data_IF_538381492719
#
_entry.id   IF_538381492719
#
_cell.length_a   1.000
_cell.length_b   1.000
_cell.length_c   1.000
_cell.angle_alpha   90.00
_cell.angle_beta   90.00
_cell.angle_gamma   90.00
#
_symmetry.space_group_name_H-M   'P 1'
#
loop_
_entity.id
_entity.type
_entity.pdbx_description
1 polymer ?
#
# COMPACT_ATOMS: atom_id res chain seq x y z
N UNK A 1 24.45 -22.01 2.40
CA UNK A 1 23.46 -21.50 1.92
C UNK A 1 23.55 -20.46 0.78
N UNK A 2 22.66 -21.66 -0.44
CA UNK A 2 22.25 -21.02 -1.85
C UNK A 2 21.48 -20.10 -1.59
N UNK A 3 21.99 -18.73 -1.62
CA UNK A 3 20.91 -17.51 -2.08
C UNK A 3 20.77 -17.69 -3.74
N UNK A 4 19.57 -17.56 -3.89
CA UNK A 4 19.06 -17.32 -5.12
C UNK A 4 18.35 -16.33 -5.06
N UNK A 5 18.60 -15.11 -6.00
CA UNK A 5 17.87 -13.86 -6.21
C UNK A 5 17.03 -13.75 -7.71
N UNK A 6 16.36 -13.34 -7.32
CA UNK A 6 15.15 -13.03 -9.07
C UNK A 6 14.98 -11.98 -9.03
N UNK A 7 15.38 -10.95 -10.33
CA UNK A 7 14.90 -9.42 -9.63
C UNK A 7 13.79 -9.47 -11.17
N UNK A 8 12.92 -8.86 -10.70
CA UNK A 8 11.64 -8.40 -11.84
C UNK A 8 12.07 -7.09 -12.45
N UNK A 9 12.22 -6.77 -13.68
CA UNK A 9 12.39 -5.75 -14.59
C UNK A 9 11.12 -4.94 -15.21
N UNK A 10 10.80 -4.16 -14.92
CA UNK A 10 9.36 -3.47 -15.69
C UNK A 10 9.61 -3.42 -17.15
N UNK A 11 8.93 -3.37 -18.23
CA UNK A 11 8.73 -3.38 -19.40
C UNK A 11 9.90 -2.30 -20.21
N UNK A 12 10.04 -0.85 -19.35
CA UNK A 12 10.79 0.18 -20.26
C UNK A 12 12.61 -0.39 -19.49
N UNK A 13 13.08 -1.25 -18.94
CA UNK A 13 14.30 -1.72 -18.71
C UNK A 13 14.35 -3.36 -19.61
N UNK A 14 15.51 -3.15 -20.67
CA UNK A 14 15.45 -3.81 -21.45
C UNK A 14 16.81 -5.42 -21.18
N UNK A 15 17.78 -4.57 -20.70
CA UNK A 15 19.10 -5.34 -20.64
C UNK A 15 19.38 -4.93 -18.96
N UNK A 16 20.34 -5.56 -18.30
CA UNK A 16 20.58 -4.74 -16.89
C UNK A 16 21.57 -6.16 -16.66
N UNK A 17 22.96 -5.88 -15.42
CA UNK A 17 23.85 -6.38 -15.17
C UNK A 17 23.47 -7.67 -14.33
N UNK A 18 23.70 -8.84 -14.71
CA UNK A 18 23.29 -9.93 -13.61
C UNK A 18 24.67 -10.58 -13.10
N UNK A 19 25.66 -10.08 -13.00
CA UNK A 19 26.44 -10.39 -12.76
C UNK A 19 27.48 -9.52 -11.84
N UNK A 20 27.99 -9.99 -10.49
CA UNK A 20 28.94 -8.71 -9.51
C UNK A 20 29.83 -9.47 -9.19
N UNK A 21 30.91 -9.01 -9.49
CA UNK A 21 32.43 -10.02 -9.19
C UNK A 21 33.53 -8.78 -8.46
N UNK A 22 33.21 -8.88 -7.43
CA UNK A 22 34.31 -8.23 -6.20
C UNK A 22 35.53 -8.77 -5.96
N UNK A 23 35.90 -9.45 -6.62
CA UNK A 23 36.88 -10.34 -6.50
C UNK A 23 37.02 -11.98 -5.77
N UNK A 24 36.95 -11.65 -4.27
CA UNK A 24 36.50 -12.96 -4.08
C UNK A 24 35.02 -13.08 -3.58
N UNK A 25 34.40 -12.31 -4.07
CA UNK A 25 32.98 -12.73 -4.11
C UNK A 25 31.97 -12.21 -5.12
N UNK A 26 31.73 -13.52 -5.68
CA UNK A 26 30.78 -13.37 -6.84
C UNK A 26 29.22 -13.48 -6.67
N UNK A 27 28.69 -12.99 -7.11
CA UNK A 27 26.86 -12.44 -7.35
C UNK A 27 26.38 -12.62 -8.53
N UNK A 28 25.43 -14.12 -8.58
CA UNK A 28 24.39 -13.61 -9.87
C UNK A 28 23.24 -13.75 -9.50
N UNK A 29 22.38 -13.12 -9.95
CA UNK A 29 21.01 -12.60 -9.90
C UNK A 29 20.29 -13.34 -11.58
N UNK A 30 19.17 -13.97 -11.09
CA UNK A 30 18.31 -14.19 -12.44
C UNK A 30 17.25 -13.20 -12.59
N UNK A 31 17.11 -12.63 -13.95
CA UNK A 31 16.89 -11.40 -14.57
C UNK A 31 15.81 -11.90 -14.67
N UNK A 32 14.09 -11.40 -14.82
CA UNK A 32 12.93 -11.74 -15.32
C UNK A 32 12.35 -10.62 -15.89
N UNK A 33 12.22 -10.76 -17.24
CA UNK A 33 11.71 -9.22 -18.28
C UNK A 33 10.33 -8.76 -18.61
N UNK A 34 9.64 -8.16 -17.50
CA UNK A 34 8.00 -7.79 -18.12
C UNK A 34 7.82 -7.85 -19.34
N UNK A 35 8.73 -7.06 -20.26
CA UNK A 35 8.87 -6.76 -21.57
C UNK A 35 8.08 -8.04 -22.80
N UNK A 36 8.80 -8.90 -22.33
CA UNK A 36 8.78 -10.12 -23.07
C UNK A 36 7.60 -10.73 -22.77
N UNK A 37 6.51 -10.49 -21.84
CA UNK A 37 5.15 -11.17 -22.21
C UNK A 37 4.12 -10.03 -22.59
N UNK A 38 3.02 -10.69 -23.10
CA UNK A 38 2.04 -9.51 -23.79
C UNK A 38 1.10 -10.02 -22.84
N UNK A 39 1.41 -8.29 -22.52
CA UNK A 39 0.19 -8.09 -21.66
C UNK A 39 -1.22 -7.60 -22.30
N UNK A 40 -1.49 -7.13 -23.24
CA UNK A 40 -2.45 -7.33 -24.02
C UNK A 40 -3.44 -8.43 -23.82
N UNK A 41 -2.41 -10.26 -24.76
CA UNK A 41 -3.27 -10.89 -24.49
C UNK A 41 -3.51 -11.73 -23.24
N UNK A 42 -3.13 -11.51 -22.71
CA UNK A 42 -3.00 -12.08 -20.67
C UNK A 42 -4.07 -11.17 -20.26
N UNK A 43 -4.38 -9.80 -20.32
CA UNK A 43 -5.54 -9.03 -20.47
C UNK A 43 -6.93 -9.66 -21.09
N UNK A 44 -6.96 -10.02 -22.51
CA UNK A 44 -7.84 -10.59 -23.08
C UNK A 44 -8.38 -12.15 -22.38
N UNK A 45 -7.10 -12.63 -22.02
CA UNK A 45 -7.25 -14.30 -21.70
C UNK A 45 -8.12 -14.06 -20.06
N UNK A 46 -7.65 -13.19 -19.54
CA UNK A 46 -8.36 -12.93 -17.72
C UNK A 46 -9.52 -12.31 -18.03
N UNK A 47 -9.70 -11.54 -18.70
CA UNK A 47 -10.88 -10.64 -19.03
C UNK A 47 -12.26 -11.77 -19.59
N UNK A 48 -11.90 -12.41 -20.17
CA UNK A 48 -12.71 -13.88 -21.26
C UNK A 48 -13.22 -14.60 -19.61
N UNK A 49 -11.99 -15.71 -18.61
CA UNK A 49 -12.42 -15.77 -17.69
C UNK A 49 -13.80 -15.00 -16.22
N UNK A 50 -12.92 -13.79 -16.16
CA UNK A 50 -13.60 -13.09 -15.61
C UNK A 50 -14.99 -12.78 -16.26
N UNK A 51 -15.39 -12.38 -17.24
CA UNK A 51 -16.72 -12.47 -17.80
C UNK A 51 -17.47 -13.20 -17.93
N UNK A 52 -16.93 -14.79 -18.00
CA UNK A 52 -17.79 -15.96 -17.93
C UNK A 52 -17.68 -16.74 -16.82
N UNK A 53 -17.57 -16.34 -15.67
CA UNK A 53 -17.93 -16.96 -14.64
C UNK A 53 -16.73 -17.96 -14.14
N UNK A 54 -15.52 -18.08 -14.78
CA UNK A 54 -14.88 -19.22 -14.78
C UNK A 54 -13.63 -18.78 -13.67
N UNK A 55 -13.32 -20.02 -12.59
CA UNK A 55 -12.26 -19.75 -11.85
C UNK A 55 -11.39 -19.34 -11.91
N UNK A 56 -10.97 -18.67 -10.93
CA UNK A 56 -9.30 -17.67 -11.31
C UNK A 56 -8.61 -18.74 -10.76
N UNK A 57 -7.56 -18.90 -11.80
CA UNK A 57 -6.13 -19.24 -10.77
C UNK A 57 -5.35 -18.06 -9.48
N UNK A 58 -4.98 -18.46 -8.74
CA UNK A 58 -3.75 -17.49 -8.16
C UNK A 58 -2.76 -16.89 -9.05
N UNK A 59 -2.06 -17.85 -10.08
CA UNK A 59 -1.83 -17.08 -11.08
C UNK A 59 -2.46 -16.31 -12.45
N UNK A 60 -3.52 -16.60 -12.30
CA UNK A 60 -4.73 -15.51 -13.10
C UNK A 60 -4.59 -13.93 -12.26
N UNK A 61 -4.07 -14.03 -11.13
CA UNK A 61 -4.90 -13.19 -9.86
C UNK A 61 -3.48 -12.35 -10.24
N UNK A 62 -2.00 -12.72 -10.01
CA UNK A 62 -0.63 -12.41 -10.03
C UNK A 62 -0.71 -12.15 -11.37
N UNK A 63 -1.14 -12.60 -12.67
CA UNK A 63 -1.28 -12.39 -13.68
C UNK A 63 -1.71 -10.79 -13.87
N UNK A 64 -2.75 -10.96 -13.91
CA UNK A 64 -3.54 -9.96 -14.12
C UNK A 64 -3.45 -8.66 -13.50
N UNK A 65 -2.42 -8.60 -11.79
CA UNK A 65 -1.52 -7.73 -10.82
C UNK A 65 -0.49 -6.85 -11.46
N UNK A 66 0.17 -7.68 -12.53
CA UNK A 66 1.35 -7.58 -13.41
C UNK A 66 1.20 -7.18 -14.76
N UNK A 67 0.03 -7.27 -15.68
CA UNK A 67 0.04 -6.72 -16.76
C UNK A 67 0.51 -5.02 -16.50
N UNK A 68 0.00 -3.99 -16.31
CA UNK A 68 0.48 -2.89 -15.91
C UNK A 68 2.25 -2.69 -16.56
N UNK A 69 3.18 -3.70 -16.10
CA UNK A 69 4.08 -3.80 -16.18
C UNK A 69 5.17 -4.46 -17.48
N UNK A 70 3.80 -5.33 -18.38
CA UNK A 70 4.29 -6.31 -19.39
C UNK A 70 3.91 -5.18 -20.41
N UNK A 71 4.39 -6.12 -21.93
CA UNK A 71 4.51 -5.11 -23.38
C UNK A 71 2.64 -4.81 -23.72
N UNK A 72 2.22 -3.98 -24.15
CA UNK A 72 1.06 -3.79 -23.94
C UNK A 72 1.55 -2.67 -25.18
N UNK A 73 0.54 -2.70 -26.46
CA UNK A 73 -0.01 -1.35 -27.31
C UNK A 73 -0.56 0.09 -26.47
N UNK A 74 -0.92 -0.02 -25.60
CA UNK A 74 -1.42 0.83 -24.93
C UNK A 74 -0.91 1.63 -24.05
N UNK A 75 -0.82 2.60 -23.57
CA UNK A 75 -0.52 3.55 -22.77
C UNK A 75 -0.38 2.35 -20.97
N UNK A 76 0.97 2.63 -20.20
CA UNK A 76 1.05 1.87 -18.95
C UNK A 76 -0.35 2.15 -18.42
N UNK A 77 -0.62 3.54 -18.09
CA UNK A 77 -1.89 3.96 -17.65
C UNK A 77 -3.13 3.40 -18.02
N UNK A 78 -3.30 3.42 -19.40
CA UNK A 78 -4.61 2.69 -19.66
C UNK A 78 -4.71 1.39 -19.72
N UNK A 79 -3.95 0.84 -19.86
CA UNK A 79 -3.83 -0.78 -19.53
C UNK A 79 -3.66 -1.24 -17.86
N UNK A 80 -3.62 -0.14 -17.15
CA UNK A 80 -3.66 -0.17 -16.01
C UNK A 80 -5.03 -0.20 -15.16
N UNK A 81 -6.10 1.10 -15.68
CA UNK A 81 -7.31 0.92 -15.21
C UNK A 81 -8.35 -0.35 -16.06
N UNK A 82 -7.49 -0.72 -17.07
CA UNK A 82 -8.60 -1.72 -17.79
C UNK A 82 -8.44 -2.64 -16.92
N UNK A 83 -7.43 -3.49 -16.24
CA UNK A 83 -6.69 -3.87 -15.15
C UNK A 83 -7.84 -4.45 -14.12
N UNK A 84 -7.80 -3.02 -14.11
CA UNK A 84 -8.36 -2.66 -12.76
C UNK A 84 -10.26 -2.86 -12.84
N UNK A 85 -10.80 -2.22 -14.00
CA UNK A 85 -12.18 -2.68 -14.24
C UNK A 85 -12.19 -4.07 -14.25
N UNK A 86 -11.15 -5.23 -14.72
CA UNK A 86 -11.72 -6.38 -14.88
C UNK A 86 -11.34 -6.84 -13.17
N UNK A 87 -10.76 -6.32 -12.49
CA UNK A 87 -10.72 -6.91 -11.09
C UNK A 87 -11.35 -6.70 -10.44
N UNK A 88 -12.44 -5.83 -10.37
CA UNK A 88 -13.48 -4.99 -9.67
C UNK A 88 -14.19 -6.20 -9.96
N UNK A 89 -14.82 -6.81 -11.14
CA UNK A 89 -15.60 -7.94 -11.51
C UNK A 89 -15.24 -9.56 -11.16
N UNK A 90 -14.21 -9.85 -10.75
CA UNK A 90 -13.87 -10.78 -9.57
C UNK A 90 -15.03 -10.98 -8.48
N UNK A 91 -15.55 -12.57 -8.33
CA UNK A 91 -16.23 -13.18 -7.94
C UNK A 91 -15.97 -13.26 -6.25
N UNK A 92 -14.74 -13.68 -6.33
CA UNK A 92 -14.00 -13.84 -4.96
C UNK A 92 -13.47 -12.36 -4.05
N UNK A 93 -14.13 -12.36 -3.54
CA UNK A 93 -14.05 -11.09 -2.77
C UNK A 93 -12.23 -10.85 -2.28
N UNK A 94 -11.58 -11.92 -2.00
CA UNK A 94 -10.26 -12.10 -1.37
C UNK A 94 -9.29 -12.04 -2.75
N UNK A 95 -9.48 -12.93 -3.46
CA UNK A 95 -8.60 -12.71 -4.90
C UNK A 95 -8.69 -10.95 -5.78
N UNK A 96 -10.26 -10.84 -5.70
CA UNK A 96 -10.53 -9.05 -6.15
C UNK A 96 -9.89 -8.01 -4.90
N UNK A 97 -9.89 -8.48 -4.02
CA UNK A 97 -8.87 -7.52 -2.81
C UNK A 97 -7.64 -7.11 -2.86
N UNK A 98 -7.18 -8.76 -3.43
CA UNK A 98 -5.16 -8.39 -3.63
C UNK A 98 -5.09 -8.14 -4.99
N UNK A 99 -5.84 -8.37 -5.90
CA UNK A 99 -5.52 -7.95 -7.10
C UNK A 99 -5.62 -6.49 -7.40
N UNK A 100 -6.30 -5.54 -6.60
CA UNK A 100 -7.06 -3.97 -6.78
C UNK A 100 -5.68 -3.60 -5.93
N UNK A 101 -5.16 -3.94 -4.46
CA UNK A 101 -4.32 -3.94 -3.85
C UNK A 101 -2.80 -3.63 -4.21
N UNK A 102 -2.56 -5.00 -5.34
CA UNK A 102 -1.51 -4.87 -6.05
C UNK A 102 -1.26 -3.88 -7.19
N UNK A 103 -2.69 -3.76 -8.45
CA UNK A 103 -2.32 -3.02 -8.74
C UNK A 103 -2.22 -1.76 -8.52
N UNK A 104 -3.00 -1.32 -7.38
CA UNK A 104 -2.71 0.10 -6.91
C UNK A 104 -0.99 0.60 -6.69
N UNK A 105 -0.67 -0.74 -5.55
CA UNK A 105 1.07 -0.45 -5.42
C UNK A 105 2.17 -0.42 -6.34
N UNK A 106 1.65 -1.09 -7.52
CA UNK A 106 2.54 -1.17 -9.17
C UNK A 106 2.17 0.58 -9.77
N UNK A 107 1.04 0.71 -9.31
CA UNK A 107 0.44 2.18 -10.11
C UNK A 107 0.77 3.63 -9.39
N UNK A 108 1.13 3.29 -8.22
CA UNK A 108 1.50 4.19 -7.02
C UNK A 108 2.78 4.33 -7.60
N UNK A 109 4.13 3.73 -7.69
CA UNK A 109 5.04 3.74 -8.35
C UNK A 109 5.40 3.70 -9.53
N UNK A 110 4.57 3.75 -10.69
CA UNK A 110 4.64 4.06 -12.10
C UNK A 110 3.50 4.93 -12.68
N UNK A 111 2.60 5.28 -12.24
CA UNK A 111 1.65 6.26 -12.52
C UNK A 111 1.52 7.67 -12.73
N UNK A 112 1.44 8.14 -13.88
CA UNK A 112 1.29 9.79 -13.66
C UNK A 112 0.16 10.17 -13.34
N UNK A 113 0.05 11.91 -12.40
CA UNK A 113 -0.97 12.08 -11.53
C UNK A 113 -2.28 12.29 -12.40
N UNK A 114 -2.49 12.26 -13.54
CA UNK A 114 -4.03 11.90 -13.93
C UNK A 114 -4.63 10.70 -13.88
N UNK A 115 -3.73 9.60 -13.90
CA UNK A 115 -3.93 8.51 -13.68
C UNK A 115 -3.98 7.74 -12.26
N UNK A 116 -3.20 8.66 -11.44
CA UNK A 116 -3.46 8.18 -9.75
C UNK A 116 -4.64 8.90 -9.76
N UNK A 117 -5.12 9.42 -9.86
CA UNK A 117 -6.64 10.48 -9.88
C UNK A 117 -7.96 9.71 -10.29
N UNK A 118 -7.95 9.46 -11.24
CA UNK A 118 -8.51 7.99 -12.16
C UNK A 118 -8.85 6.74 -11.75
N UNK A 119 -7.62 6.20 -11.19
CA UNK A 119 -7.72 5.10 -10.27
C UNK A 119 -8.63 5.14 -8.82
N UNK A 120 -8.27 6.66 -7.83
CA UNK A 120 -8.57 6.96 -6.64
C UNK A 120 -10.35 6.92 -7.24
N UNK A 121 -10.40 7.44 -7.91
CA UNK A 121 -12.16 7.49 -8.63
C UNK A 121 -12.43 5.92 -8.22
N UNK A 122 -11.84 5.14 -8.96
CA UNK A 122 -12.81 3.67 -9.01
C UNK A 122 -12.31 2.70 -8.02
N UNK A 123 -11.42 3.00 -7.13
CA UNK A 123 -11.38 2.57 -6.30
C UNK A 123 -12.34 2.64 -4.75
N UNK A 124 -12.33 3.95 -4.63
CA UNK A 124 -12.94 4.84 -3.99
C UNK A 124 -14.76 4.23 -3.76
N UNK A 125 -15.01 3.79 -4.49
CA UNK A 125 -16.30 3.10 -4.43
C UNK A 125 -16.52 2.10 -3.86
N UNK A 126 -15.39 1.00 -4.12
CA UNK A 126 -14.92 -0.15 -4.00
C UNK A 126 -14.83 -0.75 -2.66
N UNK A 127 -15.00 -1.77 -1.78
CA UNK A 127 -15.16 -2.22 -0.57
C UNK A 127 -13.04 -1.53 0.02
N UNK A 128 -12.46 -1.88 -0.54
CA UNK A 128 -11.24 -2.38 0.14
C UNK A 128 -10.78 -0.46 0.23
N UNK A 129 -11.29 0.41 -0.84
CA UNK A 129 -11.00 1.61 -0.78
C UNK A 129 -11.48 2.09 0.37
N UNK A 130 -13.34 2.06 0.82
CA UNK A 130 -14.03 2.33 1.75
C UNK A 130 -12.93 1.83 3.75
N UNK A 131 -12.68 0.35 3.31
CA UNK A 131 -11.77 0.09 4.38
C UNK A 131 -10.53 0.81 4.65
N UNK A 132 -9.67 1.09 3.60
CA UNK A 132 -8.34 2.73 3.71
C UNK A 132 -8.57 3.48 3.80
N UNK A 133 -9.95 3.83 4.03
CA UNK A 133 -10.50 5.86 4.09
C UNK A 133 -10.78 5.25 5.65
N UNK A 134 -11.58 4.76 6.00
CA UNK A 134 -12.12 4.33 6.96
C UNK A 134 -10.88 3.96 8.17
N UNK A 135 -9.73 3.34 7.60
CA UNK A 135 -8.64 3.23 8.81
C UNK A 135 -7.60 4.55 8.49
N UNK A 136 -7.93 4.94 7.94
CA UNK A 136 -7.27 6.07 7.55
C UNK A 136 -8.17 7.24 8.56
N UNK A 137 -9.16 7.40 8.53
CA UNK A 137 -9.84 8.22 9.14
C UNK A 137 -9.71 8.39 10.65
N UNK A 138 -9.66 6.65 11.26
CA UNK A 138 -9.14 6.49 11.95
C UNK A 138 -8.19 6.79 13.09
N UNK A 139 -6.90 6.67 12.07
CA UNK A 139 -5.49 7.19 12.91
C UNK A 139 -5.86 8.64 12.75
N UNK A 140 -6.50 8.97 11.67
CA UNK A 140 -5.92 10.81 11.42
C UNK A 140 -6.94 11.02 13.14
N UNK A 141 -8.14 10.56 13.29
CA UNK A 141 -8.60 10.95 14.63
C UNK A 141 -7.84 10.97 15.88
N UNK A 142 -6.70 9.46 15.86
CA UNK A 142 -6.02 8.70 16.72
C UNK A 142 -5.08 9.83 16.95
N UNK A 143 -4.44 10.43 15.90
CA UNK A 143 -2.98 11.20 16.02
C UNK A 143 -3.61 12.29 16.21
N UNK A 144 -4.99 12.90 15.96
CA UNK A 144 -5.40 14.27 16.58
C UNK A 144 -5.40 14.27 17.90
N UNK A 145 -6.18 13.50 18.31
CA UNK A 145 -6.85 13.29 19.72
C UNK A 145 -5.44 13.58 21.01
N UNK A 146 -4.43 13.34 20.16
CA UNK A 146 -3.04 12.77 20.83
C UNK A 146 -2.27 14.03 20.64
N UNK A 147 -2.12 14.63 19.46
CA UNK A 147 -1.43 16.28 19.31
C UNK A 147 -2.37 17.16 19.64
N UNK A 148 -3.62 17.27 20.03
CA UNK A 148 -4.67 18.48 21.08
C UNK A 148 -3.85 17.97 22.59
N UNK A 149 -4.19 16.31 22.92
CA UNK A 149 -3.82 16.06 24.42
C UNK A 149 -2.20 16.68 24.58
N UNK A 150 -1.47 16.56 23.83
CA UNK A 150 0.15 17.36 23.74
C UNK A 150 -0.29 18.91 24.13
N UNK A 151 -0.80 19.46 23.15
CA UNK A 151 -0.88 21.29 23.12
C UNK A 151 -1.67 21.57 24.36
N UNK A 152 -2.49 20.67 24.91
CA UNK A 152 -3.41 20.90 26.17
C UNK A 152 -1.93 21.11 27.35
N UNK A 153 -1.44 20.12 27.12
CA UNK A 153 -0.32 19.33 28.33
C UNK A 153 0.53 20.66 28.32
N UNK A 154 1.27 21.28 27.00
CA UNK A 154 2.01 21.86 27.28
C UNK A 154 1.71 23.52 27.44
N UNK A 155 0.30 23.45 27.47
CA UNK A 155 -0.14 24.86 27.66
C UNK A 155 -0.98 25.19 29.40
N UNK A 156 -0.75 24.18 29.83
CA UNK A 156 -1.18 23.42 31.39
C UNK A 156 0.43 23.92 32.28
N UNK A 157 1.46 23.20 31.66
CA UNK A 157 2.73 22.71 32.93
C UNK A 157 4.12 23.32 31.50
N UNK A 158 3.50 24.53 30.67
CA UNK A 158 4.37 25.98 30.25
C UNK A 158 5.46 24.68 29.18
N UNK A 159 5.88 23.30 29.86
CA UNK A 159 7.14 22.38 29.20
C UNK A 159 6.55 21.16 29.01
N UNK A 160 6.72 20.03 28.08
CA UNK A 160 6.04 18.78 28.13
C UNK A 160 7.04 18.32 27.64
N UNK A 161 8.28 17.19 28.00
CA UNK A 161 9.33 16.75 28.00
C UNK A 161 9.40 15.94 26.58
N UNK A 162 10.55 15.63 25.61
CA UNK A 162 9.72 15.14 24.43
C UNK A 162 9.23 13.19 24.15
N UNK A 163 10.27 12.80 25.49
CA UNK A 163 10.01 11.00 26.02
C UNK A 163 8.50 11.37 25.99
N UNK A 164 7.71 11.94 26.98
CA UNK A 164 6.21 11.76 27.32
C UNK A 164 5.18 12.35 26.14
N UNK A 165 5.44 13.43 25.03
CA UNK A 165 4.97 13.33 23.74
C UNK A 165 5.13 12.07 23.16
N UNK A 166 6.30 11.24 22.96
CA UNK A 166 6.40 9.97 22.06
C UNK A 166 5.61 9.17 23.35
N UNK A 167 5.23 9.10 24.34
CA UNK A 167 4.65 7.60 24.81
C UNK A 167 3.34 8.38 24.63
N UNK A 168 2.88 9.28 24.76
CA UNK A 168 1.38 9.55 24.26
C UNK A 168 0.93 9.13 23.14
N UNK A 169 1.85 10.05 21.89
CA UNK A 169 1.38 9.60 20.45
C UNK A 169 1.49 8.39 20.20
N UNK A 170 1.94 7.42 21.50
CA UNK A 170 2.03 5.35 20.84
C UNK A 170 0.97 5.02 21.86
N UNK A 171 -0.02 5.75 22.92
CA UNK A 171 -0.99 5.43 23.47
C UNK A 171 -1.89 5.22 22.92
N UNK A 172 -2.91 3.99 23.24
CA UNK A 172 -4.38 3.14 22.30
C UNK A 172 -5.23 4.84 22.57
N UNK A 173 -6.01 4.98 21.81
CA UNK A 173 -7.44 5.70 21.89
C UNK A 173 -7.66 6.17 22.75
N UNK A 174 -8.22 4.90 23.66
CA UNK A 174 -8.85 4.78 24.82
C UNK A 174 -8.57 5.65 25.98
N UNK A 175 -6.82 5.41 26.04
CA UNK A 175 -6.28 5.65 27.33
C UNK A 175 -5.96 7.38 27.08
N UNK A 176 -6.11 7.57 25.75
CA UNK A 176 -5.34 9.28 25.28
C UNK A 176 -7.28 9.98 25.79
N UNK A 177 -8.32 9.41 25.78
CA UNK A 177 -9.71 9.84 26.37
C UNK A 177 -9.88 9.60 27.62
N UNK A 178 -8.93 8.83 28.37
CA UNK A 178 -8.81 8.97 29.88
C UNK A 178 -7.80 9.84 30.28
N UNK A 179 -6.95 9.95 29.83
CA UNK A 179 -5.61 11.23 30.43
C UNK A 179 -6.90 12.60 29.93
N UNK A 180 -7.71 12.86 28.84
CA UNK A 180 -7.85 14.43 28.55
C UNK A 180 -9.20 14.47 29.41
N UNK A 181 -10.11 13.16 29.96
CA UNK A 181 -10.79 13.60 30.88
C UNK A 181 -10.26 14.38 31.89
N UNK A 182 -9.24 13.50 32.76
CA UNK A 182 -8.14 13.84 33.73
C UNK A 182 -7.85 14.89 33.93
N UNK A 183 -7.39 15.24 32.59
CA UNK A 183 -6.18 16.37 32.55
C UNK A 183 -6.18 17.34 33.22
N UNK A 184 -7.35 18.34 33.75
CA UNK A 184 -7.54 19.15 34.77
C UNK A 184 -7.05 19.23 36.17
N UNK A 185 -7.31 17.93 36.73
CA UNK A 185 -6.92 17.12 37.65
C UNK A 185 -5.84 16.84 37.93
N UNK A 186 -4.74 16.58 36.98
CA UNK A 186 -2.98 16.24 36.65
C UNK A 186 -2.70 17.94 37.66
N UNK A 187 -1.59 17.25 38.21
CA UNK A 187 -1.09 18.32 38.74
C UNK A 187 0.60 18.64 38.80
N UNK A 188 1.06 17.48 38.11
CA UNK A 188 2.23 17.16 37.71
C UNK A 188 2.44 16.40 36.26
N UNK A 189 3.32 16.40 35.52
CA UNK A 189 3.96 16.30 34.66
C UNK A 189 3.98 14.45 34.75
N UNK A 190 4.83 14.55 36.15
CA UNK A 190 5.23 13.18 36.16
C UNK A 190 4.06 12.05 36.63
N UNK A 191 2.64 11.99 36.96
CA UNK A 191 1.75 11.59 37.06
C UNK A 191 0.79 10.93 35.76
N UNK A 192 1.64 11.68 34.61
CA UNK A 192 1.60 10.93 33.55
C UNK A 192 2.05 9.38 33.42
N UNK A 193 2.68 9.06 34.33
CA UNK A 193 3.75 7.93 33.98
C UNK A 193 2.64 6.85 34.60
N UNK A 194 1.62 7.03 34.96
CA UNK A 194 0.50 5.99 35.36
C UNK A 194 0.33 5.05 34.10
N UNK A 195 -0.09 5.80 32.76
CA UNK A 195 -0.33 5.36 31.92
C UNK A 195 -0.01 4.91 30.63
N UNK A 196 1.86 4.67 30.57
CA UNK A 196 2.85 4.84 29.84
C UNK A 196 3.53 3.21 30.46
#
# INVERSE_FOLDING_TARGET
MNINTIVVYSSEITDAVNHLNCGSITYDIKSFYMKNFNGDEKLQTIEYKVNNNTELTQQDIMTLSFIPLMRSKKSKSEITLESIEIAKNIQDNDDKNNCLMLLYALFDKFGDDVSKKQFKEVVSITEVGKMIYEEGLEKGIEKGTAEILIKQLIKKFKIVPEEYKESIRALPQDVLEVIGTEIFDINSIDELKKYF
#
